data_IF_906258844212
#
_entry.id   IF_906258844212
#
_cell.length_a   1.000
_cell.length_b   1.000
_cell.length_c   1.000
_cell.angle_alpha   90.00
_cell.angle_beta   90.00
_cell.angle_gamma   90.00
#
_symmetry.space_group_name_H-M   'P 1'
#
loop_
_entity.id
_entity.type
_entity.pdbx_description
1 polymer ?
#
# COMPACT_ATOMS: atom_id res chain seq x y z
N UNK A 1 -41.96 5.66 21.86
CA UNK A 1 -41.53 5.02 20.47
C UNK A 1 -41.83 6.47 19.41
N UNK A 2 -40.86 6.72 18.90
CA UNK A 2 -40.95 8.36 18.30
C UNK A 2 -41.51 7.97 16.59
N UNK A 3 -42.62 8.68 16.82
CA UNK A 3 -43.86 8.47 15.10
C UNK A 3 -43.35 9.51 14.42
N UNK A 4 -43.83 8.35 13.23
CA UNK A 4 -43.45 10.15 12.10
C UNK A 4 -43.85 11.44 12.36
N UNK A 5 -45.23 11.56 12.55
CA UNK A 5 -45.63 12.90 13.73
C UNK A 5 -44.88 13.71 14.36
N UNK A 6 -44.39 12.83 14.91
CA UNK A 6 -42.90 13.83 16.20
C UNK A 6 -41.74 14.04 15.36
N UNK A 7 -41.53 13.58 14.49
CA UNK A 7 -40.51 14.43 13.05
C UNK A 7 -40.91 15.12 12.22
N UNK A 8 -42.11 15.19 12.00
CA UNK A 8 -42.81 16.47 11.29
C UNK A 8 -43.07 17.41 12.11
N UNK A 9 -43.59 17.48 13.69
CA UNK A 9 -43.40 18.79 14.30
C UNK A 9 -41.98 19.36 14.55
N UNK A 10 -40.96 18.46 14.68
CA UNK A 10 -39.51 19.11 15.00
C UNK A 10 -39.11 19.56 13.55
N UNK A 11 -39.73 19.50 12.51
CA UNK A 11 -39.41 19.75 11.42
C UNK A 11 -40.01 21.05 11.23
N UNK A 12 -41.23 20.89 11.51
CA UNK A 12 -42.07 22.36 11.19
C UNK A 12 -40.98 23.37 12.39
N UNK A 13 -41.19 23.12 13.52
CA UNK A 13 -40.49 24.06 14.56
C UNK A 13 -39.27 24.86 13.86
N UNK A 14 -38.05 23.45 13.29
CA UNK A 14 -37.12 23.91 12.70
C UNK A 14 -37.29 24.98 11.70
N UNK A 15 -38.32 24.86 10.78
CA UNK A 15 -38.84 25.58 9.60
C UNK A 15 -38.76 26.81 9.70
N UNK A 16 -39.62 27.14 11.12
CA UNK A 16 -40.14 28.37 11.73
C UNK A 16 -38.71 28.95 12.18
N UNK A 17 -37.79 28.41 12.63
CA UNK A 17 -36.98 28.99 13.16
C UNK A 17 -35.80 29.54 12.34
N UNK A 18 -35.72 28.43 11.31
CA UNK A 18 -34.07 28.45 10.56
C UNK A 18 -35.04 29.29 9.00
N UNK A 19 -36.04 28.76 8.58
CA UNK A 19 -36.52 29.36 7.63
C UNK A 19 -36.50 28.12 6.45
N UNK A 20 -37.80 28.38 5.74
CA UNK A 20 -37.38 27.02 4.43
C UNK A 20 -36.81 26.93 3.75
N UNK A 21 -36.00 28.25 3.22
CA UNK A 21 -34.81 28.50 2.25
C UNK A 21 -33.79 27.76 2.86
N UNK A 22 -33.33 28.00 4.10
CA UNK A 22 -32.11 27.65 5.05
C UNK A 22 -31.58 26.36 5.23
N UNK A 23 -32.76 25.01 5.48
CA UNK A 23 -32.18 23.63 5.36
C UNK A 23 -31.79 23.47 3.84
N UNK A 24 -32.38 23.92 2.58
CA UNK A 24 -31.58 23.22 1.24
C UNK A 24 -30.32 23.79 1.00
N UNK A 25 -30.46 25.00 1.67
CA UNK A 25 -28.58 26.09 1.48
C UNK A 25 -28.15 25.15 2.16
N UNK A 26 -28.24 25.01 3.59
CA UNK A 26 -26.68 24.14 4.36
C UNK A 26 -26.69 22.79 3.46
N UNK A 27 -27.49 22.08 3.25
CA UNK A 27 -27.41 20.51 2.81
C UNK A 27 -27.02 20.97 1.70
N UNK A 28 -26.87 21.65 0.43
CA UNK A 28 -26.22 22.23 -0.99
C UNK A 28 -24.47 22.26 -0.10
N UNK A 29 -24.58 23.08 0.54
CA UNK A 29 -23.21 23.70 0.98
C UNK A 29 -22.06 22.65 1.44
N UNK A 30 -22.87 21.63 2.51
CA UNK A 30 -22.29 20.80 3.07
C UNK A 30 -21.86 19.56 2.17
N UNK A 31 -23.02 19.34 1.07
CA UNK A 31 -22.74 18.15 0.28
C UNK A 31 -21.79 18.71 -0.69
N UNK A 32 -21.59 19.88 -1.40
CA UNK A 32 -20.35 20.79 -1.76
C UNK A 32 -18.84 19.87 -1.04
N UNK A 33 -18.63 20.87 0.42
CA UNK A 33 -17.93 20.77 1.19
C UNK A 33 -17.48 19.12 1.39
N UNK A 34 -18.23 18.38 1.36
CA UNK A 34 -18.31 16.66 1.46
C UNK A 34 -17.69 15.75 0.51
N UNK A 35 -18.19 16.53 -0.71
CA UNK A 35 -18.00 16.00 -2.22
C UNK A 35 -16.32 16.03 -2.22
N UNK A 36 -16.17 17.74 -2.33
CA UNK A 36 -14.14 18.14 -2.13
C UNK A 36 -13.63 17.54 -1.37
N UNK A 37 -13.96 17.28 -0.06
CA UNK A 37 -13.07 16.52 0.92
C UNK A 37 -12.89 15.28 0.15
N UNK A 38 -14.11 14.57 -0.12
CA UNK A 38 -13.79 13.44 -0.97
C UNK A 38 -13.05 12.77 -2.05
N UNK A 39 -13.12 13.87 -2.85
CA UNK A 39 -12.31 13.56 -3.86
C UNK A 39 -10.56 14.33 -3.85
N UNK A 40 -10.50 15.32 -2.62
CA UNK A 40 -8.92 15.63 -2.05
C UNK A 40 -8.41 13.84 -0.91
N UNK A 41 -9.65 13.20 -0.62
CA UNK A 41 -9.01 12.31 -0.22
C UNK A 41 -8.26 10.91 -1.04
N UNK A 42 -9.48 11.05 -1.92
CA UNK A 42 -8.70 10.14 -3.23
C UNK A 42 -7.48 10.23 -3.91
N UNK A 43 -7.43 11.87 -3.94
CA UNK A 43 -6.11 12.02 -4.80
C UNK A 43 -4.87 12.02 -3.87
N UNK A 44 -5.02 11.99 -2.76
CA UNK A 44 -4.05 11.98 -1.66
C UNK A 44 -3.95 10.66 -1.50
N UNK A 45 -5.00 9.86 -1.05
CA UNK A 45 -4.48 8.20 -1.18
C UNK A 45 -4.09 8.05 -2.64
N UNK A 46 -4.59 8.28 -3.54
CA UNK A 46 -3.64 7.92 -5.40
C UNK A 46 -2.10 8.52 -5.25
N UNK A 47 -1.96 9.73 -4.68
CA UNK A 47 -0.87 10.16 -4.48
C UNK A 47 0.19 9.88 -3.97
N UNK A 48 -0.33 9.28 -2.64
CA UNK A 48 0.57 7.94 -2.07
C UNK A 48 1.00 6.58 -1.94
N UNK A 49 0.28 5.93 -2.96
CA UNK A 49 -0.13 5.07 -4.51
C UNK A 49 1.09 5.14 -4.93
N UNK A 50 1.25 6.12 -5.66
CA UNK A 50 2.28 6.46 -6.11
C UNK A 50 3.75 6.47 -5.91
N UNK A 51 3.94 7.25 -5.17
CA UNK A 51 4.95 7.40 -4.15
C UNK A 51 5.68 5.56 -3.37
N UNK A 52 4.22 4.85 -3.55
CA UNK A 52 4.51 3.27 -2.84
C UNK A 52 4.79 2.58 -4.10
N UNK A 53 4.13 2.71 -5.26
CA UNK A 53 4.65 2.20 -6.49
C UNK A 53 6.38 1.68 -6.70
N UNK A 54 7.26 2.66 -6.61
CA UNK A 54 8.09 2.16 -6.54
C UNK A 54 9.36 1.54 -5.97
N UNK A 55 8.18 1.35 -4.41
CA UNK A 55 8.72 0.11 -3.31
C UNK A 55 8.10 -0.72 -3.40
N UNK A 56 7.37 -1.10 -4.06
CA UNK A 56 6.10 -2.87 -4.32
C UNK A 56 6.90 -3.18 -5.53
N UNK A 57 7.25 -2.52 -6.83
CA UNK A 57 8.40 -2.84 -7.82
C UNK A 57 9.49 -3.69 -7.46
N UNK A 58 9.97 -3.13 -6.59
CA UNK A 58 11.50 -3.54 -6.05
C UNK A 58 11.34 -4.64 -5.38
N UNK A 59 10.08 -4.96 -4.11
CA UNK A 59 9.46 -5.70 -3.07
C UNK A 59 9.55 -7.15 -4.44
N UNK A 60 8.61 -6.87 -5.48
CA UNK A 60 8.15 -7.81 -6.26
C UNK A 60 9.19 -8.77 -7.54
N UNK A 61 10.58 -7.66 -7.69
CA UNK A 61 11.92 -8.29 -8.45
C UNK A 61 12.78 -8.90 -7.13
N UNK A 62 13.00 -8.37 -5.90
CA UNK A 62 13.31 -9.27 -5.05
C UNK A 62 12.67 -10.65 -4.68
N UNK A 63 11.27 -10.91 -4.65
CA UNK A 63 10.87 -12.30 -4.60
C UNK A 63 11.03 -12.84 -6.13
N UNK A 64 11.07 -12.36 -7.00
CA UNK A 64 11.28 -13.15 -8.00
C UNK A 64 13.08 -13.74 -8.15
N UNK A 65 13.50 -13.02 -8.09
CA UNK A 65 15.37 -12.67 -7.83
C UNK A 65 14.99 -14.58 -6.07
N UNK A 66 14.47 -14.20 -5.44
CA UNK A 66 14.64 -15.31 -4.29
C UNK A 66 13.66 -16.70 -5.04
N UNK A 67 12.48 -16.29 -5.35
CA UNK A 67 12.07 -17.81 -6.28
C UNK A 67 13.14 -18.27 -7.55
N UNK A 68 14.04 -17.50 -7.95
CA UNK A 68 14.50 -18.06 -8.69
C UNK A 68 16.07 -18.59 -8.14
N UNK A 69 16.24 -18.24 -7.04
CA UNK A 69 17.35 -18.81 -5.80
C UNK A 69 17.03 -20.38 -5.01
N UNK A 70 15.72 -21.09 -5.62
CA UNK A 70 15.29 -21.78 -4.40
C UNK A 70 15.27 -21.42 -2.98
N UNK A 71 15.05 -19.89 -2.62
CA UNK A 71 15.00 -19.21 -1.57
C UNK A 71 13.15 -19.68 -0.96
N UNK A 72 12.84 -20.17 0.11
CA UNK A 72 11.36 -20.02 0.52
C UNK A 72 10.83 -19.00 1.13
N UNK A 73 10.30 -18.07 0.36
CA UNK A 73 9.47 -16.77 0.83
C UNK A 73 8.50 -16.59 1.49
N UNK A 74 7.66 -17.54 1.95
CA UNK A 74 6.77 -17.83 2.76
C UNK A 74 6.65 -16.98 4.24
N UNK A 75 6.11 -15.74 4.63
CA UNK A 75 6.39 -15.00 5.72
C UNK A 75 7.31 -14.28 5.85
N UNK A 76 8.78 -14.36 4.69
CA UNK A 76 9.42 -13.10 5.18
C UNK A 76 9.95 -11.90 4.71
N UNK A 77 10.73 -11.12 5.32
CA UNK A 77 10.19 -9.58 4.67
C UNK A 77 11.25 -9.85 4.23
N UNK A 78 11.34 -8.71 2.74
CA UNK A 78 12.36 -8.19 1.83
C UNK A 78 13.47 -8.07 2.38
N UNK A 79 13.51 -7.57 3.28
CA UNK A 79 15.20 -7.42 3.87
C UNK A 79 15.77 -8.83 4.37
N UNK A 80 15.26 -9.74 4.85
CA UNK A 80 15.37 -10.95 5.34
C UNK A 80 15.90 -11.43 3.86
N UNK A 81 15.03 -11.87 2.98
CA UNK A 81 15.41 -12.08 1.77
C UNK A 81 16.59 -11.62 0.67
N UNK A 82 16.68 -10.65 0.94
CA UNK A 82 18.27 -10.09 0.04
C UNK A 82 18.77 -10.39 1.73
N UNK A 83 19.23 -10.74 2.64
CA UNK A 83 20.62 -11.16 3.57
C UNK A 83 20.65 -12.53 3.26
N UNK A 84 19.52 -13.62 3.21
CA UNK A 84 19.47 -14.69 2.71
C UNK A 84 20.45 -15.10 1.15
N UNK A 85 19.58 -14.51 0.30
CA UNK A 85 20.21 -14.06 -0.68
C UNK A 85 21.54 -13.79 -0.74
N UNK A 86 22.27 -12.91 0.25
CA UNK A 86 23.26 -12.65 0.01
C UNK A 86 24.56 -13.46 0.61
N UNK A 87 23.68 -14.08 1.42
CA UNK A 87 24.63 -15.69 1.90
C UNK A 87 24.36 -16.81 1.26
N UNK A 88 23.48 -16.63 0.71
CA UNK A 88 23.83 -18.07 -0.60
C UNK A 88 24.54 -17.97 -1.56
N UNK A 89 24.90 -16.56 -1.98
CA UNK A 89 25.49 -15.99 -3.17
C UNK A 89 27.28 -16.01 -2.75
N UNK A 90 27.66 -15.43 -1.12
CA UNK A 90 28.76 -15.79 -0.54
C UNK A 90 29.15 -17.47 -0.74
N UNK A 91 28.16 -18.03 0.14
CA UNK A 91 28.64 -19.59 0.19
C UNK A 91 28.84 -20.70 -0.87
N UNK A 92 28.23 -19.83 -2.53
CA UNK A 92 28.42 -20.57 -3.52
C UNK A 92 29.73 -20.03 -4.52
N UNK A 93 29.98 -19.03 -4.09
CA UNK A 93 31.27 -18.41 -4.86
C UNK A 93 32.78 -18.92 -3.93
N UNK A 94 32.68 -19.38 -3.00
CA UNK A 94 34.15 -19.91 -1.89
C UNK A 94 34.46 -21.58 -2.31
N UNK A 95 33.79 -22.34 -3.61
CA UNK A 95 34.00 -23.79 -3.62
C UNK A 95 34.30 -23.93 -5.14
N UNK A 96 35.09 -23.06 -5.55
CA UNK A 96 35.47 -22.75 -7.02
C UNK A 96 36.75 -22.97 -7.66
N UNK A 97 38.28 -22.59 -6.26
CA UNK A 97 39.48 -23.14 -6.25
C UNK A 97 40.28 -23.78 -5.69
N UNK A 98 39.91 -25.02 -6.33
CA UNK A 98 40.94 -26.14 -5.73
C UNK A 98 40.71 -27.09 -6.54
N UNK A 99 40.95 -27.09 -8.41
CA UNK A 99 41.30 -27.88 -9.18
C UNK A 99 42.23 -27.42 -10.16
N UNK A 100 43.35 -28.22 -10.28
CA UNK A 100 44.45 -28.86 -10.89
C UNK A 100 45.39 -27.40 -11.13
N UNK A 101 46.57 -28.03 -10.50
CA UNK A 101 48.28 -27.57 -10.65
C UNK A 101 48.99 -28.80 -10.62
N UNK A 102 48.97 -30.00 -11.64
CA UNK A 102 50.12 -30.78 -11.57
C UNK A 102 50.71 -31.01 -13.01
N UNK A 103 51.44 -30.45 -13.23
CA UNK A 103 51.91 -30.67 -14.82
C UNK A 103 53.19 -31.44 -15.01
N UNK A 104 53.12 -32.62 -15.46
CA UNK A 104 54.44 -32.75 -15.49
C UNK A 104 55.45 -32.85 -16.42
N UNK A 105 56.53 -32.75 -16.08
CA UNK A 105 57.72 -32.30 -17.06
C UNK A 105 59.26 -33.23 -16.00
N UNK A 106 59.39 -34.18 -16.32
CA UNK A 106 59.99 -34.94 -17.43
C UNK A 106 61.80 -33.86 -17.85
N UNK A 107 62.31 -34.74 -17.64
CA UNK A 107 63.90 -34.89 -17.55
C UNK A 107 64.97 -33.07 -17.20
#
# INVERSE_FOLDING_TARGET
MFSPEDLILILAVALLLFGANKLPEMARSLGKATGEFKKGQLEAENELRQMKKPLDDQDTKIHKLAVEMDINDENKTTEQLIEEIGTKIKSNEGSGAKVTAKKPLSN
#
